data_IF_918313372298
#
_entry.id   IF_918313372298
#
_cell.length_a   1.000
_cell.length_b   1.000
_cell.length_c   1.000
_cell.angle_alpha   90.00
_cell.angle_beta   90.00
_cell.angle_gamma   90.00
#
_symmetry.space_group_name_H-M   'P 1'
#
loop_
_entity.id
_entity.type
_entity.pdbx_description
1 polymer ?
#
# COMPACT_ATOMS: atom_id res chain seq x y z
N UNK A 1 6.65 14.45 -5.21
CA UNK A 1 5.05 14.24 -5.16
C UNK A 1 4.04 14.54 -5.14
N UNK A 2 3.17 13.48 -5.61
CA UNK A 2 1.86 13.98 -6.45
C UNK A 2 0.87 13.51 -5.26
N UNK A 3 -0.48 14.23 -5.58
CA UNK A 3 -1.86 14.50 -4.94
C UNK A 3 -2.80 14.40 -5.59
N UNK A 4 -3.69 13.01 -4.69
CA UNK A 4 -5.34 13.12 -5.62
C UNK A 4 -6.55 12.97 -3.96
N UNK A 5 -7.31 13.52 -4.43
CA UNK A 5 -8.65 13.03 -3.81
C UNK A 5 -8.85 12.20 -2.67
N UNK A 6 -9.24 12.51 -1.90
CA UNK A 6 -9.25 11.22 -0.44
C UNK A 6 -10.36 10.22 -0.95
N UNK A 7 -11.23 11.00 -1.28
CA UNK A 7 -12.75 10.15 -1.43
C UNK A 7 -12.59 9.04 -2.55
N UNK A 8 -11.77 8.94 -3.33
CA UNK A 8 -11.51 8.31 -4.43
C UNK A 8 -11.04 6.95 -3.43
N UNK A 9 -9.59 7.59 -2.99
CA UNK A 9 -8.81 6.48 -2.16
C UNK A 9 -9.71 5.71 -1.19
N UNK A 10 -10.67 6.26 -0.34
CA UNK A 10 -11.53 5.78 0.34
C UNK A 10 -12.55 4.74 -0.13
N UNK A 11 -12.75 4.80 -1.02
CA UNK A 11 -13.64 3.72 -1.76
C UNK A 11 -13.07 3.20 -2.26
N UNK A 12 -11.75 2.82 -2.39
CA UNK A 12 -10.75 1.13 -3.09
C UNK A 12 -11.11 0.52 -1.89
N UNK A 13 -10.84 1.29 -0.58
CA UNK A 13 -11.00 0.12 0.28
C UNK A 13 -12.44 -0.53 1.42
N UNK A 14 -13.35 0.17 0.96
CA UNK A 14 -15.11 -0.06 0.99
C UNK A 14 -15.10 -1.38 0.06
N UNK A 15 -14.38 -1.30 -0.98
CA UNK A 15 -14.51 -2.44 -1.85
C UNK A 15 -13.70 -3.83 -1.54
N UNK A 16 -12.88 -3.53 -0.89
CA UNK A 16 -11.72 -5.26 -0.62
C UNK A 16 -12.37 -5.78 0.97
N UNK A 17 -12.51 -6.76 0.70
CA UNK A 17 -12.93 -7.65 1.88
C UNK A 17 -11.97 -8.76 2.52
N UNK A 18 -10.64 -8.32 1.95
CA UNK A 18 -10.03 -9.53 2.19
C UNK A 18 -8.67 -8.94 3.17
N UNK A 19 -8.54 -7.44 4.00
CA UNK A 19 -7.19 -7.00 4.55
C UNK A 19 -8.14 -7.25 6.05
N UNK A 20 -6.83 -7.50 7.20
CA UNK A 20 -7.29 -7.42 8.46
C UNK A 20 -8.09 -6.11 8.79
N UNK A 21 -9.30 -6.13 9.79
CA UNK A 21 -10.50 -5.02 9.75
C UNK A 21 -9.70 -3.99 10.55
N UNK A 22 -8.62 -4.48 11.60
CA UNK A 22 -7.74 -3.81 12.15
C UNK A 22 -7.28 -2.66 11.79
N UNK A 23 -6.27 -3.23 10.47
CA UNK A 23 -5.44 -2.44 9.53
C UNK A 23 -6.55 -1.61 9.14
N UNK A 24 -7.75 -2.56 8.46
CA UNK A 24 -8.30 -0.94 7.47
C UNK A 24 -8.78 0.10 8.59
N UNK A 25 -9.16 -0.30 9.79
CA UNK A 25 -9.72 0.79 10.63
C UNK A 25 -8.99 1.79 10.87
N UNK A 26 -7.41 1.68 11.33
CA UNK A 26 -6.37 2.19 11.19
C UNK A 26 -5.97 3.11 10.24
N UNK A 27 -6.45 2.39 8.88
CA UNK A 27 -5.70 3.46 7.28
C UNK A 27 -7.40 4.31 7.02
N UNK A 28 -8.34 3.84 7.81
CA UNK A 28 -9.74 5.27 7.30
C UNK A 28 -9.81 6.54 8.53
N UNK A 29 -9.19 5.80 9.37
CA UNK A 29 -8.59 6.62 10.55
C UNK A 29 -7.84 7.89 10.25
N UNK A 30 -6.74 7.32 9.63
CA UNK A 30 -5.58 8.31 9.16
C UNK A 30 -6.49 8.99 7.85
N UNK A 31 -6.70 8.60 6.83
CA UNK A 31 -7.45 9.18 5.67
C UNK A 31 -9.00 10.43 6.24
N UNK A 32 -9.19 10.30 7.57
CA UNK A 32 -10.00 11.45 7.54
C UNK A 32 -9.61 12.29 8.23
N UNK A 33 -7.97 12.36 8.53
CA UNK A 33 -7.35 13.54 9.55
C UNK A 33 -6.39 14.17 8.06
N UNK A 34 -6.29 13.77 6.96
CA UNK A 34 -5.66 14.61 6.31
C UNK A 34 -6.74 15.15 4.85
N UNK A 35 -6.35 16.09 3.99
CA UNK A 35 -6.89 16.62 3.38
C UNK A 35 -6.59 16.34 1.96
N UNK A 36 -4.87 16.03 1.40
CA UNK A 36 -4.90 14.96 0.50
C UNK A 36 -3.98 13.80 0.41
N UNK A 37 -4.21 13.16 -0.55
CA UNK A 37 -3.36 12.19 -0.21
C UNK A 37 -1.79 11.81 -1.10
N UNK A 38 -0.87 11.88 -0.33
CA UNK A 38 0.50 12.21 -0.81
C UNK A 38 1.21 10.56 -1.76
N UNK A 39 1.30 10.83 -2.71
CA UNK A 39 2.03 9.67 -3.14
C UNK A 39 3.06 9.71 -4.14
N UNK A 40 3.92 8.37 -4.19
CA UNK A 40 4.84 8.35 -5.91
C UNK A 40 4.24 7.41 -6.71
N UNK A 41 4.43 7.99 -8.03
CA UNK A 41 3.96 7.18 -9.20
C UNK A 41 5.34 6.60 -9.55
N UNK A 42 5.55 5.29 -9.29
CA UNK A 42 6.66 4.34 -9.90
C UNK A 42 6.29 3.17 -11.02
N UNK A 43 7.68 2.96 -11.79
CA UNK A 43 7.60 1.59 -12.88
C UNK A 43 7.45 0.40 -11.98
N UNK A 44 6.25 -0.27 -11.85
CA UNK A 44 6.50 -1.73 -11.66
C UNK A 44 6.95 -2.26 -11.70
N UNK A 45 8.01 -3.01 -12.32
CA UNK A 45 9.33 -3.36 -12.83
C UNK A 45 10.17 -3.21 -11.24
N UNK A 46 10.44 -1.86 -11.46
CA UNK A 46 11.46 -1.18 -10.33
C UNK A 46 10.75 -1.71 -9.00
N UNK A 47 9.37 -1.30 -8.68
CA UNK A 47 8.56 -1.95 -7.54
C UNK A 47 8.68 -3.60 -7.17
N UNK A 48 8.72 -4.55 -7.86
CA UNK A 48 8.97 -5.80 -7.80
C UNK A 48 10.21 -6.04 -7.66
N UNK A 49 11.45 -5.28 -8.37
CA UNK A 49 12.58 -5.20 -8.11
C UNK A 49 13.11 -5.34 -6.32
N UNK A 50 12.77 -4.13 -6.33
CA UNK A 50 12.47 -3.40 -4.40
C UNK A 50 12.30 -4.58 -3.94
N UNK A 51 10.70 -4.86 -3.64
CA UNK A 51 10.09 -5.32 -2.57
C UNK A 51 10.80 -7.29 -2.84
N UNK A 52 10.97 -7.88 -3.94
CA UNK A 52 11.21 -8.93 -3.72
C UNK A 52 12.97 -8.99 -3.21
N UNK A 53 13.76 -8.34 -3.02
CA UNK A 53 14.93 -7.77 -2.71
C UNK A 53 15.01 -7.97 -0.87
N UNK A 54 13.53 -7.10 -1.22
CA UNK A 54 13.58 -6.57 0.56
C UNK A 54 13.18 -8.21 1.33
N UNK A 55 12.47 -8.66 0.42
CA UNK A 55 11.77 -9.92 0.93
C UNK A 55 12.23 -10.72 1.19
N UNK A 56 13.34 -10.92 0.59
CA UNK A 56 15.07 -12.24 0.75
C UNK A 56 15.29 -11.74 1.88
N UNK A 57 15.41 -10.46 2.71
CA UNK A 57 16.62 -9.92 3.56
C UNK A 57 15.67 -9.85 5.23
N UNK A 58 14.55 -10.08 5.41
CA UNK A 58 13.97 -10.10 6.22
C UNK A 58 13.42 -11.59 6.39
N UNK A 59 13.44 -12.13 6.61
CA UNK A 59 13.22 -13.56 6.56
C UNK A 59 12.69 -13.68 7.81
N UNK A 60 13.75 -12.50 9.18
CA UNK A 60 13.16 -12.71 10.65
C UNK A 60 12.21 -11.64 11.09
N UNK A 61 12.12 -10.53 10.31
CA UNK A 61 10.70 -9.38 11.03
C UNK A 61 10.05 -9.02 9.75
N UNK A 62 9.05 -10.17 9.94
CA UNK A 62 8.30 -10.50 8.44
C UNK A 62 7.28 -9.29 8.29
N UNK A 63 7.07 -8.55 8.03
CA UNK A 63 6.77 -7.12 7.80
C UNK A 63 5.46 -8.26 6.87
N UNK A 64 4.04 -7.68 7.53
CA UNK A 64 2.91 -8.27 6.73
C UNK A 64 2.60 -7.69 5.43
N UNK A 65 2.21 -8.84 4.24
CA UNK A 65 1.84 -8.04 3.31
C UNK A 65 2.38 -8.12 2.36
N UNK A 66 3.58 -9.02 1.91
CA UNK A 66 5.01 -8.88 1.14
C UNK A 66 4.29 -9.76 -0.22
N UNK A 67 3.80 -11.44 0.02
CA UNK A 67 3.48 -12.37 -0.25
C UNK A 67 2.06 -11.85 -1.47
N UNK A 68 1.77 -11.20 -1.32
CA UNK A 68 0.12 -10.85 -1.36
C UNK A 68 0.37 -9.95 -2.41
N UNK A 69 1.35 -9.10 -1.98
CA UNK A 69 1.72 -7.47 -2.90
C UNK A 69 2.44 -7.69 -4.14
N UNK A 70 3.49 -9.12 -3.86
CA UNK A 70 4.43 -9.75 -4.93
C UNK A 70 3.18 -10.28 -6.40
N UNK A 71 2.39 -10.61 -5.60
CA UNK A 71 1.81 -11.83 -6.20
C UNK A 71 0.46 -10.96 -7.35
N UNK A 72 0.02 -9.69 -6.95
CA UNK A 72 -0.78 -8.47 -7.37
C UNK A 72 0.01 -7.85 -8.29
N UNK A 73 1.08 -7.56 -7.89
CA UNK A 73 2.01 -6.99 -9.06
C UNK A 73 2.53 -7.74 -10.03
N UNK A 74 2.38 -9.20 -9.89
CA UNK A 74 2.68 -10.12 -11.30
C UNK A 74 1.39 -10.05 -11.94
N UNK A 75 0.35 -9.84 -11.66
CA UNK A 75 -0.79 -10.09 -12.41
C UNK A 75 -1.53 -9.24 -12.51
N UNK A 76 -1.27 -8.16 -12.39
CA UNK A 76 -1.84 -6.58 -12.25
C UNK A 76 -0.96 -6.19 -13.97
N UNK A 77 -2.12 -5.67 -14.70
CA UNK A 77 -1.40 -5.00 -16.07
C UNK A 77 -1.91 -3.43 -15.70
N UNK A 78 -0.41 -3.03 -15.73
CA UNK A 78 0.11 -1.64 -15.90
C UNK A 78 1.79 -1.50 -15.51
N UNK A 79 2.13 -0.58 -16.20
CA UNK A 79 3.40 -0.02 -16.28
C UNK A 79 3.74 0.39 -14.67
N UNK A 80 2.64 1.03 -14.16
CA UNK A 80 3.03 2.18 -12.88
C UNK A 80 1.92 1.24 -11.90
N UNK A 81 2.96 2.03 -10.73
CA UNK A 81 1.93 1.56 -9.27
C UNK A 81 1.97 3.11 -8.78
N UNK A 82 0.85 3.16 -7.70
CA UNK A 82 1.14 4.54 -6.69
C UNK A 82 1.71 3.73 -5.39
N UNK A 83 2.66 4.16 -4.87
CA UNK A 83 2.60 4.40 -3.65
C UNK A 83 3.11 5.55 -2.23
N UNK A 84 2.21 4.99 -1.62
CA UNK A 84 2.17 5.82 -0.39
C UNK A 84 2.47 5.20 1.16
N UNK A 85 3.00 6.20 1.65
CA UNK A 85 3.94 5.76 2.79
C UNK A 85 3.26 6.83 3.90
N UNK A 86 3.28 6.12 5.42
CA UNK A 86 3.03 7.34 6.50
C UNK A 86 2.91 6.08 7.82
N UNK A 87 3.61 6.81 8.57
CA UNK A 87 3.23 6.39 10.00
C UNK A 87 1.96 6.87 10.61
N UNK A 88 1.42 5.98 11.65
CA UNK A 88 0.21 6.23 11.73
C UNK A 88 -0.40 5.21 13.23
N UNK A 89 -0.46 5.64 14.40
CA UNK A 89 -0.57 4.58 15.27
C UNK A 89 0.23 3.77 15.86
N UNK A 90 1.64 4.01 15.79
CA UNK A 90 2.48 3.28 15.75
C UNK A 90 3.00 2.05 14.84
N UNK A 91 1.98 2.38 13.12
CA UNK A 91 2.64 1.39 12.19
C UNK A 91 2.92 2.43 11.12
N UNK A 92 4.40 1.75 10.32
CA UNK A 92 4.61 2.02 9.74
C UNK A 92 3.91 1.58 8.39
N UNK A 93 3.07 2.20 7.54
CA UNK A 93 2.20 1.80 6.60
C UNK A 93 2.55 1.99 4.91
N UNK A 94 2.49 1.11 4.35
CA UNK A 94 2.84 1.45 2.57
C UNK A 94 1.60 0.66 2.11
N UNK A 95 1.44 1.42 1.00
CA UNK A 95 -0.50 1.35 0.71
C UNK A 95 0.64 1.23 -0.73
N UNK A 96 0.29 0.30 -1.91
CA UNK A 96 0.04 -0.05 -3.60
C UNK A 96 -0.86 0.18 -3.75
N UNK A 97 -0.84 1.01 -4.73
CA UNK A 97 -2.10 1.19 -5.38
C UNK A 97 -2.03 1.27 -7.66
N UNK A 98 -2.67 0.71 -7.76
CA UNK A 98 -2.88 0.61 -9.66
C UNK A 98 -2.87 1.96 -9.96
N UNK A 99 -2.21 2.47 -11.06
CA UNK A 99 -1.42 3.66 -11.65
C UNK A 99 -2.95 4.67 -11.93
N UNK A 100 -4.11 3.52 -12.28
CA UNK A 100 -5.38 4.15 -12.67
C UNK A 100 -6.41 4.36 -11.87
N UNK A 101 -5.75 3.76 -10.16
CA UNK A 101 -6.72 3.93 -9.05
C UNK A 101 -7.41 2.81 -9.03
N UNK A 102 -7.88 2.15 -9.18
CA UNK A 102 -9.25 1.05 -9.22
C UNK A 102 -9.02 0.10 -8.63
N UNK A 103 -7.82 -0.11 -7.82
CA UNK A 103 -7.26 -1.14 -7.38
C UNK A 103 -5.49 -1.20 -6.05
N UNK A 104 -6.47 -1.47 -5.11
CA UNK A 104 -5.33 -1.52 -3.82
C UNK A 104 -4.74 -2.89 -4.34
N UNK A 105 -3.39 -2.82 -4.56
CA UNK A 105 -2.52 -4.06 -4.98
C UNK A 105 -1.66 -4.55 -3.73
N UNK A 106 -1.43 -3.87 -2.85
CA UNK A 106 -1.13 -4.10 -1.48
C UNK A 106 -1.33 -3.44 -0.36
N UNK A 107 -0.94 -3.64 1.12
CA UNK A 107 -0.47 -2.86 1.86
C UNK A 107 0.33 -3.61 2.78
N UNK A 108 1.57 -3.21 3.00
CA UNK A 108 2.97 -3.62 3.92
C UNK A 108 2.63 -2.38 5.38
N UNK A 109 2.73 -3.49 6.32
CA UNK A 109 2.56 -2.95 7.66
C UNK A 109 3.41 -3.42 8.53
N UNK A 110 4.29 -2.54 9.44
CA UNK A 110 5.36 -2.98 10.66
C UNK A 110 4.82 -2.08 11.46
N UNK A 111 4.69 -2.96 12.67
CA UNK A 111 4.54 -1.81 14.18
C UNK A 111 6.01 -1.79 14.75
N UNK A 112 6.23 -0.30 14.78
CA UNK A 112 6.74 0.49 15.28
C UNK A 112 7.39 -0.06 17.09
N UNK A 113 8.34 -0.41 17.82
CA UNK A 113 8.57 -0.87 18.66
C UNK A 113 8.79 0.01 20.04
#
# INVERSE_FOLDING_TARGET
METTDISQIKTLFQTKTNYDDNLILIIFDYLNQITKFKYILISKIKTISIYKTQSEINIDSKINGYENLLNNLSNYDDENIIISNFNYKNNDITIFISSKMDEILGILNQKIL
#
